data_IF_670487003575
#
_entry.id   IF_670487003575
#
_cell.length_a   1.000
_cell.length_b   1.000
_cell.length_c   1.000
_cell.angle_alpha   90.00
_cell.angle_beta   90.00
_cell.angle_gamma   90.00
#
_symmetry.space_group_name_H-M   'P 1'
#
loop_
_entity.id
_entity.type
_entity.pdbx_description
1 polymer ?
#
# COMPACT_ATOMS: atom_id res chain seq x y z
N UNK A 1 28.71 -0.07 3.59
CA UNK A 1 28.06 1.35 4.18
C UNK A 1 29.09 2.11 4.97
N UNK A 2 29.55 1.25 6.25
CA UNK A 2 30.22 2.07 7.11
C UNK A 2 32.19 2.13 6.26
N UNK A 3 31.62 1.98 5.09
CA UNK A 3 32.49 2.28 4.09
C UNK A 3 33.27 3.25 3.25
N UNK A 4 32.01 3.68 3.26
CA UNK A 4 32.06 5.18 2.68
C UNK A 4 31.95 6.28 3.47
N UNK A 5 32.03 6.10 4.83
CA UNK A 5 32.02 7.87 5.64
C UNK A 5 30.53 7.97 5.84
N UNK A 6 29.66 7.79 5.20
CA UNK A 6 28.45 8.60 5.44
C UNK A 6 27.70 8.13 6.32
N UNK A 7 27.45 9.01 7.44
CA UNK A 7 26.45 8.39 8.46
C UNK A 7 24.72 9.04 7.85
N UNK A 8 23.68 8.42 7.49
CA UNK A 8 22.35 8.75 7.61
C UNK A 8 22.16 9.40 8.27
N UNK A 9 21.30 10.70 8.21
CA UNK A 9 20.76 11.57 9.07
C UNK A 9 19.41 10.79 9.09
N UNK A 10 19.09 10.23 9.83
CA UNK A 10 17.15 9.72 10.29
C UNK A 10 16.63 10.59 10.67
N UNK A 11 15.59 11.46 9.84
CA UNK A 11 14.95 12.48 10.15
C UNK A 11 13.40 12.55 10.81
N UNK A 12 13.05 10.88 11.47
CA UNK A 12 12.26 10.95 12.08
C UNK A 12 12.26 9.61 13.01
N UNK A 13 11.89 9.55 13.69
CA UNK A 13 11.71 8.68 14.68
C UNK A 13 11.03 7.17 14.44
N UNK A 14 10.01 6.95 13.24
CA UNK A 14 9.72 5.89 12.26
C UNK A 14 10.57 5.68 11.30
N UNK A 15 11.27 6.55 10.98
CA UNK A 15 12.89 6.20 10.04
C UNK A 15 13.41 4.76 11.06
N UNK A 16 13.95 5.28 11.97
CA UNK A 16 15.22 4.95 12.99
C UNK A 16 14.19 3.37 13.20
N UNK A 17 12.74 3.55 13.73
CA UNK A 17 12.97 2.19 14.06
C UNK A 17 11.93 1.21 12.44
N UNK A 18 12.55 1.57 11.34
CA UNK A 18 11.80 1.15 10.41
C UNK A 18 10.42 0.31 9.85
N UNK A 19 9.74 1.63 10.52
CA UNK A 19 8.79 2.37 10.36
C UNK A 19 8.23 3.06 9.65
N UNK A 20 6.96 2.85 8.60
CA UNK A 20 6.68 4.02 7.77
C UNK A 20 5.98 5.25 8.81
N UNK A 21 6.03 5.96 8.50
CA UNK A 21 5.11 7.30 8.82
C UNK A 21 3.91 7.77 8.01
N UNK A 22 3.44 8.54 8.81
CA UNK A 22 2.12 8.76 8.40
C UNK A 22 2.20 9.59 6.62
N UNK A 23 3.35 10.26 6.54
CA UNK A 23 3.82 11.11 5.64
C UNK A 23 4.40 10.03 4.38
N UNK A 24 5.32 8.83 4.50
CA UNK A 24 5.35 7.45 3.68
C UNK A 24 4.02 6.97 3.11
N UNK A 25 3.64 6.71 4.48
CA UNK A 25 2.26 5.83 3.94
C UNK A 25 1.46 6.82 2.64
N UNK A 26 1.33 7.72 2.94
CA UNK A 26 0.42 8.87 1.76
C UNK A 26 1.34 9.23 1.01
N UNK A 27 2.49 8.69 0.42
CA UNK A 27 3.25 8.76 -0.67
C UNK A 27 2.67 7.56 -1.39
N UNK A 28 3.07 6.42 -0.69
CA UNK A 28 2.71 5.02 -1.11
C UNK A 28 1.37 4.88 -1.71
N UNK A 29 0.02 5.94 -1.57
CA UNK A 29 -1.12 6.06 -1.93
C UNK A 29 -1.27 7.22 -2.71
N UNK A 30 -0.20 7.32 -3.61
CA UNK A 30 -0.20 8.94 -4.07
C UNK A 30 -1.47 9.96 -3.41
N UNK A 31 -1.05 10.16 -2.34
CA UNK A 31 -2.21 11.15 -1.78
C UNK A 31 -0.72 12.20 -0.84
N UNK A 32 -1.72 13.04 -0.20
CA UNK A 32 -0.71 14.22 0.70
C UNK A 32 -1.69 14.69 2.12
N UNK A 33 -0.99 14.45 3.05
CA UNK A 33 -1.56 15.11 4.19
C UNK A 33 -2.34 16.71 4.10
N UNK A 34 -3.35 16.90 4.37
CA UNK A 34 -3.88 18.30 4.44
C UNK A 34 -4.19 18.36 6.33
N UNK A 35 -3.83 17.78 7.34
CA UNK A 35 -4.14 18.75 7.97
C UNK A 35 -2.34 18.31 9.19
N UNK A 36 -1.81 18.77 8.36
CA UNK A 36 -0.29 18.28 8.96
C UNK A 36 -0.29 18.42 10.82
N UNK A 37 -0.76 18.96 11.20
CA UNK A 37 -0.32 19.14 13.04
C UNK A 37 -0.94 18.05 12.96
N UNK A 38 -1.52 16.86 12.62
CA UNK A 38 -1.83 15.48 13.40
C UNK A 38 -0.74 13.98 13.11
N UNK A 39 -0.04 14.91 12.48
CA UNK A 39 1.54 13.71 12.04
C UNK A 39 1.90 13.71 13.13
N UNK A 40 2.05 14.06 14.21
CA UNK A 40 2.69 14.19 15.52
C UNK A 40 2.47 12.69 16.41
N UNK A 41 0.99 12.87 16.14
CA UNK A 41 0.19 11.90 17.01
C UNK A 41 -0.29 10.54 16.40
N UNK A 42 -0.17 10.94 15.50
CA UNK A 42 -0.03 9.41 14.45
C UNK A 42 1.36 8.84 13.74
N UNK A 43 2.06 9.63 13.59
CA UNK A 43 3.83 8.82 13.79
C UNK A 43 3.77 8.38 15.15
N UNK A 44 3.74 8.91 16.33
CA UNK A 44 3.71 8.42 17.05
C UNK A 44 2.83 6.93 17.57
N UNK A 45 1.71 6.88 17.07
CA UNK A 45 0.72 5.59 16.98
C UNK A 45 1.53 4.20 16.41
N UNK A 46 2.12 4.83 15.33
CA UNK A 46 2.86 4.50 14.31
C UNK A 46 3.88 3.36 15.41
N UNK A 47 5.00 4.10 15.70
CA UNK A 47 5.85 3.72 17.08
C UNK A 47 5.29 2.79 17.75
N UNK A 48 4.08 2.89 18.31
CA UNK A 48 3.10 1.63 19.06
C UNK A 48 2.32 0.57 18.55
N UNK A 49 2.30 0.47 16.77
CA UNK A 49 1.73 -0.73 16.32
C UNK A 49 0.17 -0.09 16.56
N UNK A 50 -0.49 1.01 16.45
CA UNK A 50 -1.83 1.24 17.35
C UNK A 50 -2.35 2.35 16.46
N UNK A 51 -1.61 2.87 15.27
CA UNK A 51 -2.26 3.61 13.91
C UNK A 51 -3.32 3.05 13.09
N UNK A 52 -3.06 1.61 12.96
CA UNK A 52 -3.92 0.44 11.74
C UNK A 52 -3.94 0.95 10.17
N UNK A 53 -4.70 0.58 9.95
CA UNK A 53 -4.24 0.59 8.19
C UNK A 53 -5.10 2.48 7.71
N UNK A 54 -4.85 2.93 6.81
CA UNK A 54 -5.73 4.12 6.06
C UNK A 54 -6.67 3.87 5.73
N UNK A 55 -7.79 4.56 6.59
CA UNK A 55 -9.17 4.34 5.89
C UNK A 55 -9.77 4.94 4.79
N UNK A 56 -10.09 4.59 3.25
CA UNK A 56 -10.66 5.03 2.63
C UNK A 56 -11.95 5.68 1.98
N UNK A 57 -12.64 6.78 2.16
CA UNK A 57 -13.26 7.50 2.02
C UNK A 57 -13.84 8.37 0.62
N UNK A 58 -14.81 7.31 -0.14
CA UNK A 58 -15.41 7.82 -1.47
C UNK A 58 -16.50 8.68 -1.48
N UNK A 59 -17.10 9.11 -2.37
CA UNK A 59 -18.48 9.95 -2.76
C UNK A 59 -18.46 11.23 -2.17
N UNK A 60 -19.59 12.31 -2.42
CA UNK A 60 -19.89 12.96 -0.76
C UNK A 60 -19.98 12.46 0.54
N UNK A 61 -19.48 13.23 1.19
CA UNK A 61 -19.55 13.03 2.66
C UNK A 61 -19.18 14.10 3.64
N UNK A 62 -19.74 14.27 4.36
CA UNK A 62 -18.64 15.22 5.46
C UNK A 62 -18.44 14.55 6.99
N UNK A 63 -16.76 14.64 6.95
CA UNK A 63 -16.50 14.11 8.01
C UNK A 63 -16.14 14.88 8.90
N UNK A 64 -15.95 14.39 10.67
CA UNK A 64 -15.79 15.40 11.81
C UNK A 64 -14.25 14.25 12.15
N UNK A 65 -13.60 15.00 12.66
CA UNK A 65 -11.93 14.54 12.69
C UNK A 65 -11.27 15.12 14.19
N UNK A 66 -10.89 14.41 14.81
CA UNK A 66 -10.02 15.17 16.02
C UNK A 66 -8.78 15.23 15.57
N UNK A 67 -7.77 16.07 16.55
CA UNK A 67 -6.82 16.53 16.19
C UNK A 67 -5.81 15.79 16.03
N UNK A 68 -6.05 14.22 16.31
CA UNK A 68 -5.44 12.93 16.27
C UNK A 68 -5.31 12.46 15.42
N UNK A 69 -5.95 12.78 14.66
CA UNK A 69 -6.90 12.58 12.94
C UNK A 69 -5.62 12.47 12.01
N UNK A 70 -5.23 11.94 11.25
CA UNK A 70 -4.70 12.16 9.93
C UNK A 70 -5.32 12.45 8.52
N UNK A 71 -5.74 13.23 8.04
CA UNK A 71 -5.87 13.00 6.61
C UNK A 71 -6.19 13.41 5.58
N UNK A 72 -5.90 12.36 4.77
CA UNK A 72 -5.50 12.24 3.48
C UNK A 72 -6.17 12.80 2.36
N UNK A 73 -5.40 13.64 0.97
CA UNK A 73 -6.11 13.60 -0.06
C UNK A 73 -5.21 13.32 -0.92
N UNK A 74 -5.97 12.26 -2.28
CA UNK A 74 -5.30 11.92 -3.13
C UNK A 74 -4.77 12.73 -4.38
N UNK A 75 -3.61 12.86 -4.72
CA UNK A 75 -3.17 13.75 -5.60
C UNK A 75 -3.55 14.02 -7.35
N UNK A 76 -4.07 12.56 -7.58
CA UNK A 76 -5.01 12.45 -8.76
C UNK A 76 -6.65 12.74 -8.47
N UNK A 77 -7.07 13.49 -9.40
CA UNK A 77 -8.46 14.06 -9.97
C UNK A 77 -9.16 12.54 -10.69
N UNK A 78 -8.62 11.78 -10.60
CA UNK A 78 -9.39 10.55 -11.83
C UNK A 78 -10.41 9.37 -10.82
N UNK A 79 -11.30 10.03 -10.99
CA UNK A 79 -12.69 9.19 -10.26
C UNK A 79 -12.60 7.76 -10.56
N UNK A 80 -11.57 7.04 -11.99
CA UNK A 80 -11.80 5.55 -12.02
C UNK A 80 -10.17 4.70 -11.85
N UNK A 81 -9.44 5.54 -10.90
CA UNK A 81 -8.26 4.64 -10.49
C UNK A 81 -8.33 3.21 -9.99
N UNK A 82 -7.28 2.36 -10.75
CA UNK A 82 -7.22 0.90 -10.36
C UNK A 82 -6.08 0.73 -9.02
N UNK A 83 -6.09 -0.25 -8.69
CA UNK A 83 -5.11 -0.95 -7.19
C UNK A 83 -4.98 -2.27 -8.19
N UNK A 84 -3.56 -2.38 -8.27
CA UNK A 84 -2.78 -3.51 -8.34
C UNK A 84 -2.79 -4.39 -7.60
N UNK A 85 -3.35 -5.03 -7.29
CA UNK A 85 -3.18 -6.39 -6.06
C UNK A 85 -1.75 -7.12 -6.45
N UNK A 86 -0.98 -7.45 -5.95
CA UNK A 86 -0.37 -8.23 -6.55
C UNK A 86 0.35 -9.67 -5.05
N UNK A 87 0.73 -11.07 -5.97
CA UNK A 87 1.50 -11.62 -4.86
C UNK A 87 2.01 -12.73 -6.43
N UNK A 88 3.07 -13.36 -5.68
CA UNK A 88 4.18 -13.71 -6.25
C UNK A 88 4.63 -14.90 -5.45
N UNK A 89 5.45 -15.71 -6.13
CA UNK A 89 6.19 -16.84 -5.21
C UNK A 89 7.56 -16.08 -4.80
N UNK A 90 8.62 -15.95 -3.57
CA UNK A 90 9.57 -15.51 -3.30
C UNK A 90 10.99 -15.57 -4.74
N UNK A 91 11.39 -14.26 -4.86
CA UNK A 91 12.29 -14.04 -5.73
C UNK A 91 12.05 -13.63 -7.12
N UNK A 92 11.11 -12.91 -7.44
CA UNK A 92 10.13 -12.89 -8.42
C UNK A 92 11.64 -11.62 -9.01
N UNK A 93 11.29 -11.57 -10.11
CA UNK A 93 12.40 -10.25 -10.89
C UNK A 93 11.18 -9.44 -11.00
N UNK A 94 12.16 -8.19 -11.29
CA UNK A 94 10.99 -6.76 -11.14
C UNK A 94 10.48 -6.89 -13.04
N UNK A 95 10.96 -7.84 -13.97
CA UNK A 95 10.31 -8.12 -15.08
C UNK A 95 9.24 -8.70 -15.04
N UNK A 96 9.25 -9.55 -13.93
CA UNK A 96 8.28 -10.62 -13.97
C UNK A 96 7.29 -10.10 -13.05
N UNK A 97 7.04 -9.00 -12.50
CA UNK A 97 6.30 -8.42 -11.67
C UNK A 97 5.68 -7.09 -13.36
N UNK A 98 6.70 -6.86 -13.75
CA UNK A 98 6.31 -5.04 -14.43
C UNK A 98 5.04 -6.04 -16.18
N UNK A 99 5.94 -7.13 -16.52
CA UNK A 99 4.75 -8.03 -17.35
C UNK A 99 3.65 -9.21 -16.94
N UNK A 100 3.30 -9.55 -15.78
CA UNK A 100 2.42 -9.32 -14.88
C UNK A 100 1.45 -8.44 -14.60
N UNK A 101 1.83 -7.38 -14.63
CA UNK A 101 0.86 -6.17 -14.35
C UNK A 101 0.62 -5.45 -15.85
N UNK A 102 1.56 -5.30 -16.65
CA UNK A 102 0.89 -4.81 -18.16
C UNK A 102 -0.31 -6.27 -18.56
N UNK A 103 0.02 -7.58 -18.42
CA UNK A 103 -1.60 -8.16 -18.64
C UNK A 103 -2.44 -8.12 -18.01
N UNK A 104 -2.40 -7.95 -16.68
CA UNK A 104 -3.52 -7.47 -15.83
C UNK A 104 -4.59 -6.05 -16.42
N UNK A 105 -3.10 -5.26 -16.88
CA UNK A 105 -4.17 -3.94 -17.11
C UNK A 105 -4.47 -4.25 -18.33
N UNK A 106 -4.07 -4.85 -19.32
CA UNK A 106 -4.86 -4.99 -20.91
C UNK A 106 -5.97 -5.89 -20.98
N UNK A 107 -6.11 -7.03 -19.29
CA UNK A 107 -7.07 -7.54 -19.06
C UNK A 107 -8.26 -7.03 -18.76
N UNK A 108 -8.21 -5.83 -18.02
CA UNK A 108 -8.92 -5.07 -17.41
C UNK A 108 -9.40 -3.95 -18.47
N UNK A 109 -8.83 -3.97 -19.50
CA UNK A 109 -8.94 -2.05 -20.28
C UNK A 109 -8.33 -0.95 -19.77
N UNK A 110 -7.81 -1.18 -18.81
CA UNK A 110 -7.18 -0.06 -18.39
C UNK A 110 -5.25 0.23 -19.00
N UNK A 111 -4.57 1.43 -17.93
CA UNK A 111 -3.38 1.83 -18.40
C UNK A 111 -2.69 2.11 -17.31
N UNK A 112 -1.42 2.00 -17.62
CA UNK A 112 -0.43 2.43 -16.38
C UNK A 112 -0.90 4.18 -15.52
N UNK A 113 -1.38 5.12 -16.42
CA UNK A 113 -2.23 6.35 -16.31
C UNK A 113 -3.35 6.40 -14.78
N UNK A 114 -4.02 4.88 -14.87
CA UNK A 114 -5.38 4.83 -14.34
C UNK A 114 -4.49 4.26 -13.07
N UNK A 115 -3.49 3.16 -13.01
CA UNK A 115 -2.91 2.80 -11.67
C UNK A 115 -2.54 4.00 -10.16
N UNK A 116 -2.96 3.94 -9.14
CA UNK A 116 -2.91 4.58 -8.24
C UNK A 116 -1.70 3.84 -7.21
N UNK A 117 -1.71 2.79 -6.91
CA UNK A 117 -0.43 2.36 -6.78
C UNK A 117 -0.73 0.27 -6.48
N UNK A 118 0.77 0.44 -5.93
CA UNK A 118 0.25 -1.60 -5.71
C UNK A 118 0.17 -2.00 -4.46
N UNK A 119 -0.99 -3.08 -4.43
CA UNK A 119 -1.02 -4.18 -3.14
C UNK A 119 -0.26 -4.73 -2.89
N UNK A 120 0.13 -5.31 -1.92
CA UNK A 120 0.39 -6.88 -1.51
C UNK A 120 0.74 -7.04 0.37
N UNK A 121 0.87 -7.99 0.41
CA UNK A 121 0.32 -8.53 2.13
C UNK A 121 2.06 -8.22 2.53
N UNK A 122 1.71 -7.93 3.90
CA UNK A 122 3.25 -7.53 4.48
C UNK A 122 4.25 -8.43 4.48
N UNK A 123 4.07 -10.18 4.26
CA UNK A 123 4.67 -10.95 3.98
C UNK A 123 5.79 -10.60 2.82
N UNK A 124 5.27 -9.91 1.97
CA UNK A 124 6.39 -9.09 0.48
C UNK A 124 6.43 -8.09 0.76
N UNK A 125 6.29 -7.18 1.84
CA UNK A 125 6.54 -5.37 1.64
C UNK A 125 8.09 -5.61 1.34
N UNK A 126 8.78 -6.33 1.71
CA UNK A 126 10.60 -6.00 1.47
C UNK A 126 11.09 -7.29 0.09
N UNK A 127 10.13 -7.40 -0.60
CA UNK A 127 10.17 -8.08 -1.72
C UNK A 127 10.72 -6.98 -2.72
N UNK A 128 12.55 -7.60 -3.28
CA UNK A 128 13.33 -6.96 -3.66
C UNK A 128 12.49 -6.66 -5.39
N UNK A 129 11.99 -7.32 -6.12
CA UNK A 129 11.60 -7.60 -7.74
C UNK A 129 10.53 -6.29 -7.56
N UNK A 130 9.75 -6.22 -6.23
CA UNK A 130 8.43 -6.32 -6.13
C UNK A 130 8.51 -4.08 -6.41
N UNK A 131 9.56 -4.39 -4.92
CA UNK A 131 10.07 -2.70 -5.36
C UNK A 131 10.49 -1.90 -6.43
N UNK A 132 11.45 -2.47 -6.52
CA UNK A 132 12.32 -1.99 -8.19
C UNK A 132 11.08 -2.10 -9.68
N UNK A 133 10.34 -2.69 -9.21
CA UNK A 133 9.42 -2.89 -10.76
C UNK A 133 8.17 -1.23 -9.97
N UNK A 134 7.83 -1.27 -8.73
CA UNK A 134 7.25 -0.39 -8.45
C UNK A 134 7.63 1.27 -8.53
N UNK A 135 9.13 1.13 -8.37
CA UNK A 135 10.01 2.34 -8.44
C UNK A 135 10.27 3.25 -9.53
N UNK A 136 10.67 1.77 -10.85
CA UNK A 136 10.57 2.33 -12.30
C UNK A 136 9.54 2.77 -12.63
N UNK A 137 8.48 2.70 -12.17
CA UNK A 137 6.92 3.11 -12.82
C UNK A 137 6.73 4.08 -11.80
N UNK A 138 6.94 5.08 -10.95
CA UNK A 138 6.91 5.80 -9.87
C UNK A 138 5.74 5.47 -8.57
N UNK A 139 5.51 3.83 -8.96
CA UNK A 139 4.30 3.97 -8.22
C UNK A 139 4.98 3.34 -6.66
N UNK A 140 3.56 3.46 -6.00
CA UNK A 140 3.73 3.69 -4.22
C UNK A 140 3.38 2.29 -3.94
N UNK A 141 3.86 1.16 -2.57
CA UNK A 141 3.47 -0.16 -2.84
C UNK A 141 3.00 -0.02 -1.32
N UNK A 142 1.63 -0.41 -1.67
CA UNK A 142 1.18 -1.03 0.22
C UNK A 142 1.35 -2.20 0.99
N UNK A 143 1.31 -2.25 1.82
CA UNK A 143 1.43 -3.42 1.93
C UNK A 143 0.20 -3.83 3.54
N UNK A 144 -0.43 -5.32 3.63
CA UNK A 144 -1.45 -5.44 4.55
C UNK A 144 -1.55 -6.45 5.09
N UNK A 145 -1.77 -6.56 6.56
CA UNK A 145 -1.88 -7.44 7.53
C UNK A 145 -2.49 -8.28 6.91
N UNK A 146 -2.13 -9.57 7.48
CA UNK A 146 -2.95 -11.26 7.29
C UNK A 146 -4.29 -10.99 7.29
N UNK A 147 -4.75 -10.46 8.39
CA UNK A 147 -6.13 -10.19 9.26
C UNK A 147 -7.05 -9.57 7.91
N UNK A 148 -6.41 -8.10 7.82
CA UNK A 148 -6.61 -7.27 6.81
C UNK A 148 -7.37 -7.97 5.61
N UNK A 149 -6.50 -8.87 5.02
CA UNK A 149 -6.56 -9.62 3.41
C UNK A 149 -7.50 -10.66 3.64
N UNK A 150 -7.65 -11.66 5.23
CA UNK A 150 -8.55 -12.19 5.34
C UNK A 150 -9.80 -12.00 5.22
N UNK A 151 -9.91 -10.60 5.14
CA UNK A 151 -11.60 -10.00 5.73
C UNK A 151 -12.03 -9.71 4.02
N UNK A 152 -11.45 -9.81 3.43
CA UNK A 152 -11.28 -9.46 1.82
C UNK A 152 -11.02 -10.40 0.39
N UNK A 153 -11.10 -11.90 0.84
CA UNK A 153 -10.59 -12.86 -0.06
C UNK A 153 -11.85 -12.84 -1.26
N UNK A 154 -10.89 -12.76 -2.77
CA UNK A 154 -12.04 -12.95 -3.70
C UNK A 154 -11.95 -13.92 -4.58
N UNK A 155 -12.81 -13.91 -5.31
CA UNK A 155 -13.35 -15.41 -5.56
C UNK A 155 -12.59 -15.81 -6.22
N UNK A 156 -11.14 -16.13 -6.62
CA UNK A 156 -10.55 -17.42 -6.75
C UNK A 156 -9.88 -18.25 -5.84
N UNK A 157 -10.16 -19.38 -6.21
CA UNK A 157 -9.55 -20.40 -4.85
C UNK A 157 -7.74 -20.06 -4.90
N UNK A 158 -7.28 -19.79 -3.83
CA UNK A 158 -5.72 -19.76 -3.75
C UNK A 158 -5.31 -20.83 -2.98
N UNK A 159 -4.13 -21.51 -3.49
CA UNK A 159 -2.90 -22.43 -2.70
C UNK A 159 -2.14 -21.81 -2.23
N UNK A 160 -2.40 -20.20 -1.63
CA UNK A 160 -1.55 -19.65 -0.88
C UNK A 160 -2.36 -20.14 0.75
N UNK A 161 -3.49 -20.14 0.83
CA UNK A 161 -3.90 -20.74 2.01
C UNK A 161 -3.46 -22.10 2.33
N UNK A 162 -3.18 -22.72 1.68
CA UNK A 162 -2.90 -24.27 2.16
C UNK A 162 -1.55 -24.26 1.67
N UNK A 163 -0.46 -23.65 1.26
CA UNK A 163 0.63 -23.49 1.06
C UNK A 163 1.38 -23.15 2.45
N UNK A 164 0.79 -21.48 2.61
CA UNK A 164 1.56 -20.73 3.42
C UNK A 164 0.89 -20.12 4.66
N UNK A 165 -0.72 -20.75 4.51
CA UNK A 165 -1.53 -20.07 5.43
C UNK A 165 -1.61 -18.41 5.09
N UNK A 166 -2.34 -17.94 4.28
CA UNK A 166 -2.36 -16.84 4.45
C UNK A 166 -3.58 -17.09 2.67
N UNK A 167 -4.26 -15.90 2.69
CA UNK A 167 -5.52 -15.75 2.07
C UNK A 167 -4.80 -15.39 0.41
N UNK A 168 -5.81 -15.43 -0.66
CA UNK A 168 -4.96 -14.96 -2.49
C UNK A 168 -4.47 -13.80 -1.92
N UNK A 169 -3.39 -13.31 -1.79
CA UNK A 169 -2.77 -12.07 -1.95
C UNK A 169 -3.23 -11.07 -2.98
N UNK A 170 -2.57 -11.91 -4.11
CA UNK A 170 -3.64 -10.68 -5.20
C UNK A 170 -4.27 -9.91 -5.36
N UNK A 171 -5.95 -11.25 -5.18
CA UNK A 171 -7.40 -10.53 -5.20
C UNK A 171 -7.23 -9.61 -3.86
N UNK A 172 -6.81 -10.49 -2.71
CA UNK A 172 -7.28 -9.47 -1.39
C UNK A 172 -6.88 -8.63 -1.14
N UNK A 173 -5.29 -7.37 -1.70
CA UNK A 173 -5.02 -6.89 -1.81
C UNK A 173 -5.28 -5.84 -2.47
N UNK A 174 -6.10 -6.03 -3.90
CA UNK A 174 -6.81 -5.51 -4.41
C UNK A 174 -7.95 -4.79 -4.38
N UNK A 175 -8.73 -6.08 -3.33
CA UNK A 175 -9.71 -5.11 -2.86
C UNK A 175 -9.68 -4.66 -1.50
N UNK A 176 -8.99 -4.73 -0.49
CA UNK A 176 -8.61 -4.12 0.45
C UNK A 176 -8.23 -2.63 0.29
N UNK A 177 -7.22 -2.25 -0.56
CA UNK A 177 -6.52 -1.09 -1.75
C UNK A 177 -7.79 -0.49 -2.89
N UNK A 178 -8.95 -0.92 -3.26
CA UNK A 178 -10.10 -0.79 -3.90
C UNK A 178 -11.12 0.10 -2.90
N UNK A 179 -11.72 1.13 -4.07
CA UNK A 179 -12.92 1.80 -3.91
C UNK A 179 -13.76 1.03 -3.15
N UNK A 180 -14.08 -0.18 -3.46
CA UNK A 180 -15.27 -1.14 -3.58
C UNK A 180 -14.81 -1.92 -2.27
N UNK A 181 -14.93 -1.43 -0.61
CA UNK A 181 -14.94 -2.20 0.27
C UNK A 181 -16.40 -2.39 0.69
N UNK A 182 -16.54 -3.97 0.67
CA UNK A 182 -17.60 -4.82 1.29
C UNK A 182 -18.31 -3.82 2.32
N UNK A 183 -18.95 -3.20 2.26
CA UNK A 183 -19.72 -2.31 3.55
C UNK A 183 -19.78 -3.26 4.70
N UNK A 184 -18.91 -3.19 5.65
CA UNK A 184 -19.68 -3.41 6.57
C UNK A 184 -20.69 -3.15 7.36
#
# INVERSE_FOLDING_TARGET
>A
LASLGAVPAMTTASEAAGKQGVEERAKALDAHVVNGDSTVATNLAVLDDDLGPVARLDGPRAVLVGDDVTVLKRNSDADEGVVLGTGSVSGATAEQFEAAWSLALDAADADWSDVEFVATGTRKEEEPGLLAAAEERGLGVVSFEKETLEAQEGPTPSRSKELIGWPGISEASAIAGGREQPRL
#
